data_IF_305805184603
#
_entry.id   IF_305805184603
#
_cell.length_a   1.000
_cell.length_b   1.000
_cell.length_c   1.000
_cell.angle_alpha   90.00
_cell.angle_beta   90.00
_cell.angle_gamma   90.00
#
_symmetry.space_group_name_H-M   'P 1'
#
loop_
_entity.id
_entity.type
_entity.pdbx_description
1 polymer ?
#
# COMPACT_ATOMS: atom_id res chain seq x y z
N UNK A 1 19.08 17.44 -16.97
CA UNK A 1 17.26 17.73 -16.94
C UNK A 1 16.90 19.13 -16.90
N UNK A 2 16.37 19.18 -17.85
CA UNK A 2 15.89 20.70 -17.98
C UNK A 2 15.16 21.38 -16.91
N UNK A 3 15.79 22.68 -17.16
CA UNK A 3 14.80 23.74 -15.98
C UNK A 3 13.78 23.36 -16.02
N UNK A 4 13.13 23.23 -17.36
CA UNK A 4 11.30 23.84 -17.66
C UNK A 4 10.93 22.59 -16.73
N UNK A 5 11.45 21.34 -16.80
CA UNK A 5 10.76 20.30 -15.83
C UNK A 5 10.50 20.89 -14.14
N UNK A 6 11.66 21.29 -13.93
CA UNK A 6 12.16 21.41 -12.61
C UNK A 6 11.42 22.84 -11.73
N UNK A 7 10.96 23.69 -13.15
CA UNK A 7 9.84 25.06 -12.91
C UNK A 7 8.60 23.92 -12.56
N UNK A 8 8.48 22.79 -13.46
CA UNK A 8 7.09 22.25 -13.31
C UNK A 8 6.72 21.95 -12.52
N UNK A 9 7.20 20.77 -12.10
CA UNK A 9 7.63 19.95 -10.63
C UNK A 9 7.55 21.17 -9.22
N UNK A 10 7.70 22.38 -9.34
CA UNK A 10 7.78 23.39 -8.51
C UNK A 10 6.29 24.39 -8.25
N UNK A 11 5.66 24.35 -9.90
CA UNK A 11 4.22 24.85 -9.59
C UNK A 11 3.56 23.78 -9.16
N UNK A 12 3.88 22.15 -9.83
CA UNK A 12 2.80 21.70 -9.41
C UNK A 12 2.80 21.42 -7.73
N UNK A 13 3.56 21.41 -6.80
CA UNK A 13 4.16 21.69 -5.62
C UNK A 13 3.58 23.26 -5.20
N UNK A 14 4.13 24.32 -5.58
CA UNK A 14 2.98 25.11 -5.15
C UNK A 14 1.43 24.89 -5.04
N UNK A 15 0.77 24.62 -5.66
CA UNK A 15 -0.53 24.47 -6.45
C UNK A 15 -0.76 23.22 -5.07
N UNK A 16 0.09 21.93 -5.03
CA UNK A 16 -0.48 20.96 -3.60
C UNK A 16 -0.83 22.03 -2.47
N UNK A 17 0.63 22.59 -2.45
CA UNK A 17 0.34 23.67 -0.92
C UNK A 17 -0.62 24.62 -1.00
N UNK A 18 -1.17 25.19 -2.09
CA UNK A 18 -2.27 26.10 -2.10
C UNK A 18 -3.57 25.51 -1.91
N UNK A 19 -3.73 24.14 -2.34
CA UNK A 19 -5.05 23.42 -1.93
C UNK A 19 -4.84 23.27 -0.63
N UNK A 20 -3.93 22.54 0.03
CA UNK A 20 -3.61 22.46 1.01
C UNK A 20 -3.99 23.46 2.42
N UNK A 21 -3.13 24.75 2.09
CA UNK A 21 -3.65 25.93 2.56
C UNK A 21 -5.03 26.69 2.60
N UNK A 22 -6.09 26.46 1.26
CA UNK A 22 -7.18 27.05 1.37
C UNK A 22 -8.55 25.39 2.11
N UNK A 23 -7.88 24.56 2.46
CA UNK A 23 -8.58 23.86 3.09
C UNK A 23 -8.50 23.46 4.72
N UNK A 24 -7.45 24.70 5.26
CA UNK A 24 -6.98 24.63 6.44
C UNK A 24 -8.22 25.57 7.27
N UNK A 25 -9.11 26.21 6.93
CA UNK A 25 -10.15 26.41 7.26
C UNK A 25 -11.14 25.59 7.84
N UNK A 26 -11.52 24.57 6.92
CA UNK A 26 -12.44 23.64 7.01
C UNK A 26 -12.20 22.41 8.28
N UNK A 27 -13.18 21.45 8.85
CA UNK A 27 -12.66 20.20 9.86
C UNK A 27 -12.22 19.36 8.67
N UNK A 28 -11.10 18.15 9.63
CA UNK A 28 -10.72 17.12 8.82
C UNK A 28 -11.32 16.49 7.73
N UNK A 29 -12.82 16.03 8.29
CA UNK A 29 -13.57 15.51 7.93
C UNK A 29 -13.80 16.16 6.58
N UNK A 30 -14.31 17.57 6.35
CA UNK A 30 -14.79 18.23 5.73
C UNK A 30 -13.84 18.23 4.47
N UNK A 31 -12.42 18.54 4.81
CA UNK A 31 -11.60 18.67 3.80
C UNK A 31 -11.06 17.62 3.04
N UNK A 32 -11.46 16.49 3.99
CA UNK A 32 -11.26 14.77 2.91
C UNK A 32 -11.91 14.84 2.35
N UNK A 33 -13.51 15.27 2.76
CA UNK A 33 -14.33 14.52 1.87
C UNK A 33 -14.28 15.69 0.12
N UNK A 34 -13.84 16.58 0.33
CA UNK A 34 -13.45 17.80 -0.51
C UNK A 34 -12.33 17.39 -1.69
N UNK A 35 -11.51 16.69 -1.02
CA UNK A 35 -10.45 15.82 -2.11
C UNK A 35 -11.02 14.89 -2.47
N UNK A 36 -11.54 13.64 -1.70
CA UNK A 36 -11.85 12.76 -2.31
C UNK A 36 -13.13 12.91 -3.38
N UNK A 37 -13.75 13.72 -2.76
CA UNK A 37 -14.67 14.05 -4.53
C UNK A 37 -14.00 14.96 -5.95
N UNK A 38 -12.96 15.42 -5.25
CA UNK A 38 -12.31 15.83 -6.32
C UNK A 38 -12.04 15.04 -7.18
N UNK A 39 -10.87 14.10 -6.56
CA UNK A 39 -10.00 12.61 -7.26
C UNK A 39 -11.28 11.95 -8.16
N UNK A 40 -12.72 12.13 -7.32
CA UNK A 40 -13.67 11.44 -8.41
C UNK A 40 -14.00 11.92 -9.62
N UNK A 41 -14.08 13.19 -8.94
CA UNK A 41 -14.39 14.03 -10.16
C UNK A 41 -13.26 13.72 -11.43
N UNK A 42 -12.28 14.35 -10.75
CA UNK A 42 -11.18 14.47 -12.04
C UNK A 42 -10.40 13.23 -12.73
N UNK A 43 -10.71 12.35 -12.04
CA UNK A 43 -10.20 10.53 -12.05
C UNK A 43 -10.95 9.92 -12.60
N UNK A 44 -12.36 10.11 -13.29
CA UNK A 44 -13.07 10.38 -14.53
C UNK A 44 -12.51 10.62 -15.69
N UNK A 45 -12.28 11.52 -15.48
CA UNK A 45 -11.77 12.26 -16.87
C UNK A 45 -10.17 11.73 -17.17
N UNK A 46 -9.61 11.35 -16.83
CA UNK A 46 -7.84 10.80 -16.49
C UNK A 46 -8.37 9.01 -17.33
N UNK A 47 -7.44 8.76 -18.28
CA UNK A 47 -6.65 7.71 -19.00
C UNK A 47 -6.84 6.41 -18.24
N UNK A 48 -6.71 6.49 -16.74
CA UNK A 48 -7.00 5.59 -16.06
C UNK A 48 -8.18 5.22 -15.09
N UNK A 49 -9.14 5.64 -15.06
CA UNK A 49 -10.52 5.51 -15.82
C UNK A 49 -10.62 4.14 -16.28
N UNK A 50 -10.56 4.27 -17.37
CA UNK A 50 -10.59 3.30 -18.47
C UNK A 50 -9.79 1.60 -18.07
N UNK A 51 -8.47 2.06 -16.98
CA UNK A 51 -7.50 0.86 -16.90
C UNK A 51 -8.33 0.20 -15.76
N UNK A 52 -9.24 1.33 -15.20
CA UNK A 52 -9.72 0.68 -13.65
C UNK A 52 -11.17 0.32 -14.45
N UNK A 53 -11.64 0.14 -14.89
CA UNK A 53 -13.24 -0.07 -15.27
C UNK A 53 -12.71 -1.80 -16.01
N UNK A 54 -11.98 -1.70 -16.67
CA UNK A 54 -11.11 -3.24 -17.23
C UNK A 54 -10.64 -3.94 -16.66
N UNK A 55 -9.76 -2.87 -15.44
CA UNK A 55 -9.36 -3.79 -14.55
C UNK A 55 -10.72 -4.93 -13.62
N UNK A 56 -11.57 -4.03 -13.09
CA UNK A 56 -12.75 -4.35 -12.65
C UNK A 56 -13.86 -5.33 -13.15
N UNK A 57 -13.77 -5.31 -14.77
CA UNK A 57 -14.63 -5.90 -15.05
C UNK A 57 -14.14 -7.46 -15.37
N UNK A 58 -12.79 -7.18 -15.82
CA UNK A 58 -12.10 -8.65 -15.64
C UNK A 58 -12.18 -9.42 -14.49
N UNK A 59 -12.12 -8.80 -13.00
CA UNK A 59 -12.24 -9.40 -12.05
C UNK A 59 -14.02 -9.92 -11.98
N UNK A 60 -14.90 -8.73 -12.28
CA UNK A 60 -16.12 -8.78 -11.87
C UNK A 60 -17.20 -8.87 -12.76
N UNK A 61 -16.72 -10.31 -13.57
CA UNK A 61 -17.41 -10.07 -15.37
C UNK A 61 -19.11 -10.65 -15.36
N UNK A 62 -19.55 -10.59 -13.95
CA UNK A 62 -21.06 -10.86 -14.13
C UNK A 62 -21.45 -9.19 -13.31
N UNK A 63 -20.99 -8.07 -13.16
CA UNK A 63 -21.55 -6.99 -12.29
C UNK A 63 -21.59 -6.01 -13.99
N UNK A 64 -22.83 -5.59 -13.61
CA UNK A 64 -23.25 -4.40 -14.73
C UNK A 64 -22.61 -3.13 -14.37
N UNK A 65 -22.57 -2.04 -15.43
CA UNK A 65 -21.72 -0.76 -15.63
C UNK A 65 -22.44 0.37 -15.02
N UNK A 66 -23.06 -0.38 -14.19
CA UNK A 66 -23.49 1.28 -13.00
C UNK A 66 -22.81 0.81 -11.73
N UNK A 67 -22.47 -0.89 -11.36
CA UNK A 67 -22.24 -1.59 -10.46
C UNK A 67 -20.60 -0.85 -10.50
N UNK A 68 -20.01 -1.33 -11.51
CA UNK A 68 -18.48 -1.01 -12.05
C UNK A 68 -18.26 0.33 -11.54
N UNK A 69 -18.84 0.97 -11.97
CA UNK A 69 -18.90 2.45 -11.93
C UNK A 69 -18.75 3.14 -10.95
N UNK A 70 -19.54 2.75 -10.00
CA UNK A 70 -19.42 2.79 -8.76
C UNK A 70 -18.70 2.29 -7.73
N UNK A 71 -18.01 0.98 -8.12
CA UNK A 71 -17.05 0.44 -7.64
C UNK A 71 -15.44 1.36 -7.59
N UNK A 72 -15.65 2.00 -9.50
CA UNK A 72 -13.99 2.47 -9.61
C UNK A 72 -14.53 4.30 -9.10
N UNK A 73 -15.73 4.49 -8.90
CA UNK A 73 -16.14 5.76 -7.80
C UNK A 73 -15.07 6.35 -6.69
N UNK A 74 -15.70 4.89 -5.98
CA UNK A 74 -15.11 5.05 -4.63
C UNK A 74 -13.47 4.79 -4.45
N UNK A 75 -12.94 3.79 -5.47
CA UNK A 75 -11.73 3.92 -5.46
C UNK A 75 -10.89 4.81 -5.58
N UNK A 76 -11.52 5.95 -7.01
CA UNK A 76 -10.87 7.60 -6.78
C UNK A 76 -11.10 7.80 -5.58
N UNK A 77 -12.30 7.95 -5.03
CA UNK A 77 -13.03 8.61 -3.35
C UNK A 77 -11.65 8.41 -2.30
N UNK A 78 -11.45 6.97 -2.66
CA UNK A 78 -10.34 6.11 -1.09
C UNK A 78 -9.40 6.79 -2.12
N UNK A 79 -8.38 7.18 -2.81
CA UNK A 79 -7.32 7.40 -3.46
C UNK A 79 -7.11 8.89 -2.51
N UNK A 80 -7.94 10.34 -2.98
CA UNK A 80 -8.06 11.04 -2.46
C UNK A 80 -8.17 11.15 -1.28
N UNK A 81 -8.68 10.69 -0.42
CA UNK A 81 -9.05 10.19 1.36
C UNK A 81 -7.27 9.99 1.62
N UNK A 82 -6.65 9.08 0.81
CA UNK A 82 -5.33 8.63 1.19
C UNK A 82 -4.70 9.64 1.37
N UNK A 83 -4.47 10.72 -0.32
CA UNK A 83 -3.17 11.78 -0.49
C UNK A 83 -3.71 12.59 0.56
N UNK A 84 -4.63 12.66 1.35
CA UNK A 84 -4.62 14.09 1.88
C UNK A 84 -4.73 13.46 3.25
N UNK A 85 -5.29 12.33 3.70
CA UNK A 85 -4.42 11.42 5.11
C UNK A 85 -3.03 11.73 4.90
N UNK A 86 -1.92 11.39 3.94
CA UNK A 86 -1.15 11.46 4.11
C UNK A 86 -0.05 12.76 4.47
N UNK A 87 -1.17 14.23 4.15
CA UNK A 87 -0.35 15.20 4.83
C UNK A 87 -0.42 15.09 6.31
N UNK A 88 -0.94 14.48 7.19
CA UNK A 88 -1.10 14.21 8.85
C UNK A 88 -0.74 12.88 9.03
N UNK A 89 -0.18 11.95 8.16
CA UNK A 89 -0.24 10.81 8.89
C UNK A 89 0.42 10.55 10.42
N UNK A 90 1.28 11.02 10.96
CA UNK A 90 1.72 11.34 12.44
C UNK A 90 0.40 11.41 13.41
N UNK A 91 -0.72 12.10 12.61
CA UNK A 91 -2.18 12.57 13.59
C UNK A 91 -2.84 11.85 13.64
N UNK A 92 -2.88 10.82 12.36
CA UNK A 92 -3.88 9.69 12.47
C UNK A 92 -3.03 8.63 13.23
N UNK A 93 -2.12 7.94 13.24
CA UNK A 93 -1.85 6.83 14.09
C UNK A 93 -1.62 7.25 15.98
N UNK A 94 -1.71 8.78 15.76
CA UNK A 94 -2.16 9.33 17.63
C UNK A 94 -3.52 8.99 17.89
N UNK A 95 -4.22 8.82 17.44
CA UNK A 95 -5.56 8.99 17.17
C UNK A 95 -6.20 7.10 17.28
N UNK A 96 -6.06 6.96 18.71
CA UNK A 96 -7.04 5.85 19.20
C UNK A 96 -8.03 5.27 18.50
N UNK A 97 -9.00 5.61 18.31
CA UNK A 97 -10.17 5.60 17.42
C UNK A 97 -10.48 5.79 15.81
N UNK A 98 -9.60 5.86 15.08
CA UNK A 98 -8.95 5.96 13.51
C UNK A 98 -8.92 4.98 12.91
N UNK A 99 -7.84 3.93 14.03
CA UNK A 99 -7.40 2.79 12.91
C UNK A 99 -8.18 1.40 14.41
N UNK A 100 -9.00 0.63 13.55
CA UNK A 100 -9.48 -0.46 14.54
C UNK A 100 -8.69 -1.91 14.02
N UNK A 101 -7.87 -2.55 15.03
CA UNK A 101 -6.92 -3.46 15.20
C UNK A 101 -7.75 -5.04 15.22
N UNK A 102 -7.73 -5.45 14.07
CA UNK A 102 -7.98 -7.16 14.67
C UNK A 102 -6.94 -8.27 14.52
N UNK A 103 -7.00 -9.27 14.82
CA UNK A 103 -5.59 -10.56 14.84
C UNK A 103 -4.41 -10.02 15.92
N UNK A 104 -4.95 -9.36 16.76
CA UNK A 104 -3.98 -9.10 18.19
C UNK A 104 -3.23 -10.22 18.41
N UNK A 105 -3.72 -11.01 18.57
CA UNK A 105 -3.48 -12.61 19.06
C UNK A 105 -2.30 -13.27 18.10
N UNK A 106 -2.31 -12.96 16.82
CA UNK A 106 -1.49 -13.17 15.88
C UNK A 106 0.24 -12.27 16.30
N UNK A 107 -0.51 -11.06 16.02
CA UNK A 107 0.91 -10.29 16.37
C UNK A 107 1.22 -10.28 17.90
N UNK A 108 1.06 -10.61 18.79
CA UNK A 108 1.20 -10.95 19.97
C UNK A 108 2.11 -11.64 19.75
N UNK A 109 2.05 -13.04 19.17
CA UNK A 109 2.93 -14.12 18.99
C UNK A 109 4.11 -13.69 17.99
N UNK A 110 3.86 -13.23 17.15
CA UNK A 110 4.85 -12.67 16.68
C UNK A 110 6.26 -12.09 17.28
N UNK A 111 5.46 -11.01 18.33
CA UNK A 111 6.15 -10.69 19.26
C UNK A 111 7.09 -11.28 20.02
N UNK A 112 6.15 -12.27 20.17
CA UNK A 112 7.19 -13.18 21.65
C UNK A 112 8.58 -14.14 20.85
N UNK A 113 7.69 -14.14 19.77
CA UNK A 113 9.45 -15.46 18.83
C UNK A 113 10.54 -13.92 18.77
N UNK A 114 10.31 -12.89 18.55
CA UNK A 114 11.99 -12.17 18.33
C UNK A 114 12.26 -12.11 17.16
N UNK A 115 11.68 -12.46 16.06
CA UNK A 115 12.43 -12.88 15.02
C UNK A 115 11.57 -12.04 13.56
N UNK A 116 12.28 -11.41 13.03
CA UNK A 116 12.08 -10.98 11.89
C UNK A 116 11.08 -11.68 11.33
N UNK A 117 10.26 -11.01 11.04
CA UNK A 117 8.85 -11.45 9.71
C UNK A 117 8.39 -10.50 8.47
N UNK A 118 7.86 -11.02 7.07
CA UNK A 118 7.70 -10.20 6.19
C UNK A 118 6.35 -10.26 6.32
N UNK A 119 5.79 -8.68 6.57
CA UNK A 119 4.77 -8.11 6.27
C UNK A 119 3.89 -8.08 5.21
N UNK A 120 3.14 -8.40 4.47
CA UNK A 120 2.63 -8.09 3.23
C UNK A 120 1.29 -7.57 3.08
N UNK A 121 0.73 -6.06 2.46
CA UNK A 121 -0.39 -5.99 2.36
C UNK A 121 -0.37 -5.59 0.54
N UNK A 122 -1.88 -4.56 0.15
CA UNK A 122 -1.59 -4.77 -0.95
C UNK A 122 -1.91 -2.79 -0.72
N UNK A 123 -1.85 -2.75 -2.24
CA UNK A 123 -2.48 -0.58 -2.34
C UNK A 123 -3.94 -0.43 -1.90
N UNK A 124 -4.50 -0.90 -0.85
CA UNK A 124 -5.91 -0.39 -1.00
C UNK A 124 -6.08 0.32 0.67
N UNK A 125 -7.12 1.06 0.61
CA UNK A 125 -6.98 1.51 1.85
C UNK A 125 -6.25 2.76 1.88
N UNK A 126 -5.80 2.84 3.14
CA UNK A 126 -4.39 4.14 3.59
C UNK A 126 -3.72 3.18 3.43
N UNK A 127 -2.86 2.30 2.69
CA UNK A 127 -1.61 1.56 2.89
C UNK A 127 -0.61 2.54 3.57
N UNK A 128 -0.22 3.84 3.83
CA UNK A 128 0.98 4.61 4.70
C UNK A 128 0.86 4.53 5.84
N UNK A 129 -0.39 3.96 6.36
CA UNK A 129 -0.22 3.95 7.57
C UNK A 129 0.51 2.70 8.20
N UNK A 130 0.63 1.38 7.37
CA UNK A 130 0.98 0.33 7.29
C UNK A 130 2.56 0.04 8.43
N UNK A 131 3.61 0.67 7.72
CA UNK A 131 4.97 0.79 8.38
C UNK A 131 5.26 1.76 9.46
N UNK A 132 4.51 2.91 9.57
CA UNK A 132 4.38 3.51 11.30
C UNK A 132 3.61 3.22 11.72
N UNK A 133 2.69 2.23 11.81
CA UNK A 133 1.44 1.80 12.65
C UNK A 133 2.70 0.54 12.94
N UNK A 134 3.38 -0.59 12.56
CA UNK A 134 4.04 -1.86 12.78
C UNK A 134 5.49 -0.94 13.30
N UNK A 135 5.78 0.31 13.01
CA UNK A 135 7.17 0.85 13.87
C UNK A 135 6.55 1.45 15.47
N UNK A 136 5.41 2.13 15.40
CA UNK A 136 4.92 2.42 16.43
C UNK A 136 4.37 1.13 17.78
N UNK A 137 4.43 0.08 16.87
CA UNK A 137 4.15 -0.96 17.95
C UNK A 137 5.24 -1.93 17.87
N UNK A 138 6.57 -1.35 17.94
CA UNK A 138 7.89 -1.90 18.39
C UNK A 138 8.25 -2.60 17.35
N UNK A 139 7.58 -3.24 16.47
CA UNK A 139 7.79 -3.74 14.75
C UNK A 139 8.96 -3.18 14.11
N UNK A 140 10.26 -3.05 14.04
CA UNK A 140 11.59 -2.26 13.50
C UNK A 140 11.16 -2.89 11.99
N UNK A 141 10.83 -1.99 11.05
CA UNK A 141 10.36 -2.46 9.94
C UNK A 141 10.63 -1.72 8.50
N UNK A 142 11.63 -2.22 7.14
CA UNK A 142 11.76 -1.44 6.39
C UNK A 142 11.19 -1.83 4.97
N UNK A 143 10.98 -0.77 4.45
CA UNK A 143 9.99 -0.87 3.30
C UNK A 143 10.32 -0.34 2.05
N UNK A 144 10.38 -1.11 1.10
CA UNK A 144 10.42 -0.42 -0.65
C UNK A 144 9.64 0.82 -0.98
N UNK A 145 10.25 1.51 -1.23
CA UNK A 145 8.89 2.77 -1.88
C UNK A 145 9.56 3.18 -3.30
N UNK A 146 8.48 3.92 -4.32
CA UNK A 146 8.73 3.97 -5.52
C UNK A 146 9.12 5.65 -5.39
N UNK A 147 9.56 6.41 -6.09
CA UNK A 147 9.99 7.62 -6.21
C UNK A 147 8.94 8.30 -7.15
N UNK A 148 8.68 9.34 -6.94
CA UNK A 148 7.42 10.28 -7.29
C UNK A 148 8.49 11.20 -8.11
N UNK A 149 7.96 11.49 -9.49
CA UNK A 149 8.67 12.14 -10.71
C UNK A 149 8.97 13.36 -9.87
N UNK A 150 8.04 13.97 -9.09
CA UNK A 150 8.13 15.38 -8.74
C UNK A 150 9.01 15.21 -7.98
N UNK A 151 10.03 16.09 -7.84
CA UNK A 151 11.21 15.48 -6.54
C UNK A 151 10.38 16.57 -5.36
N UNK A 152 9.95 17.69 -5.71
CA UNK A 152 9.78 18.43 -4.49
C UNK A 152 8.16 17.41 -3.96
N UNK A 153 7.26 17.19 -4.17
CA UNK A 153 6.13 16.54 -3.75
C UNK A 153 6.91 14.46 -3.06
N UNK A 154 8.24 14.36 -3.77
CA UNK A 154 8.33 13.24 -3.09
C UNK A 154 9.64 13.22 -1.69
N UNK A 155 10.19 14.37 -1.87
CA UNK A 155 10.38 14.90 -0.36
C UNK A 155 9.64 15.15 0.47
N UNK A 156 8.76 16.02 0.32
CA UNK A 156 7.14 15.83 1.08
C UNK A 156 6.74 14.82 1.50
N UNK A 157 6.45 13.34 0.60
CA UNK A 157 5.55 12.56 1.21
C UNK A 157 6.47 11.98 2.28
N UNK A 158 7.71 11.80 1.26
CA UNK A 158 9.10 11.19 2.35
C UNK A 158 9.02 11.25 3.38
N UNK A 159 9.12 13.10 3.93
CA UNK A 159 8.88 13.18 5.16
C UNK A 159 7.62 13.22 6.30
N UNK A 160 6.58 13.22 5.22
CA UNK A 160 5.39 12.73 5.90
C UNK A 160 5.74 11.58 6.63
N UNK A 161 6.39 10.35 6.02
CA UNK A 161 6.31 9.07 6.12
C UNK A 161 7.42 9.05 7.22
N UNK A 162 8.81 9.19 7.30
CA UNK A 162 9.44 9.52 8.10
C UNK A 162 8.97 9.73 9.36
N UNK A 163 8.26 11.36 9.40
CA UNK A 163 8.18 12.04 11.16
C UNK A 163 7.10 10.94 11.43
N UNK A 164 6.47 10.08 10.34
CA UNK A 164 5.13 9.24 11.61
C UNK A 164 5.79 8.06 12.06
N UNK A 165 7.02 7.80 11.76
CA UNK A 165 7.86 6.91 12.67
C UNK A 165 7.86 7.14 14.35
N UNK A 166 8.01 5.97 14.94
CA UNK A 166 8.37 6.38 16.48
C UNK A 166 10.05 6.29 16.42
N UNK A 167 10.44 5.47 15.98
CA UNK A 167 12.02 5.03 16.06
C UNK A 167 12.84 5.37 14.65
N UNK A 168 14.19 5.53 14.87
CA UNK A 168 14.75 5.41 13.55
C UNK A 168 15.42 4.46 12.91
N UNK A 169 14.91 3.26 13.69
CA UNK A 169 15.05 1.49 13.18
C UNK A 169 14.26 1.00 12.16
N UNK A 170 13.13 1.75 12.30
CA UNK A 170 12.26 1.81 10.65
C UNK A 170 12.60 2.67 9.66
N UNK A 171 12.70 2.00 8.12
CA UNK A 171 13.08 3.10 7.20
C UNK A 171 12.32 2.92 6.00
N UNK A 172 12.35 3.59 5.08
CA UNK A 172 11.97 3.29 3.94
C UNK A 172 13.08 3.47 2.99
N UNK A 173 13.43 2.39 1.75
CA UNK A 173 14.18 2.61 0.68
C UNK A 173 13.73 2.11 -0.59
N UNK A 174 14.29 3.42 -1.44
CA UNK A 174 13.52 3.50 -3.03
C UNK A 174 13.57 2.37 -3.56
N UNK A 175 13.06 2.06 -4.80
CA UNK A 175 13.05 0.41 -5.71
C UNK A 175 14.38 1.49 -6.58
N UNK A 176 15.39 0.24 -6.24
CA UNK A 176 16.61 0.10 -7.22
C UNK A 176 17.55 -1.01 -6.40
N UNK A 177 18.44 -0.83 -7.24
CA UNK A 177 19.91 -2.20 -6.74
C UNK A 177 20.10 -1.82 -5.33
N UNK A 178 19.80 -0.93 -4.89
CA UNK A 178 20.45 -0.71 -3.59
C UNK A 178 19.23 -1.29 -2.43
N UNK A 179 18.05 -1.10 -2.93
CA UNK A 179 16.95 -1.99 -1.94
C UNK A 179 16.83 -3.10 -1.17
N UNK A 180 17.31 -3.94 -2.46
CA UNK A 180 17.44 -5.51 -1.84
C UNK A 180 18.75 -5.45 -0.82
N UNK A 181 19.71 -4.90 -1.13
CA UNK A 181 20.59 -4.85 -0.15
C UNK A 181 20.05 -4.55 0.81
N UNK A 182 19.58 -2.78 1.04
CA UNK A 182 19.48 -2.36 2.43
C UNK A 182 18.05 -3.21 3.81
N UNK A 183 17.47 -4.23 2.48
CA UNK A 183 16.21 -4.87 3.29
C UNK A 183 16.91 -6.06 3.41
N UNK A 184 18.00 -7.20 2.64
CA UNK A 184 18.56 -7.70 3.23
C UNK A 184 19.69 -7.69 4.89
N UNK A 185 20.11 -6.31 4.60
CA UNK A 185 21.09 -6.21 6.14
C UNK A 185 20.20 -5.31 6.88
N UNK A 186 18.34 -5.13 6.52
CA UNK A 186 17.47 -4.91 7.50
C UNK A 186 17.23 -6.68 8.21
N UNK A 187 16.92 -7.47 7.72
CA UNK A 187 17.36 -8.87 7.70
C UNK A 187 17.96 -9.13 9.02
N UNK A 188 19.19 -9.49 8.71
CA UNK A 188 20.28 -9.55 9.35
C UNK A 188 20.06 -8.93 10.62
N UNK A 189 19.90 -7.38 10.78
CA UNK A 189 20.10 -6.70 11.99
C UNK A 189 18.60 -7.31 12.95
N UNK A 190 18.03 -8.13 12.84
CA UNK A 190 16.51 -8.05 13.13
C UNK A 190 15.50 -7.58 12.96
N UNK A 191 15.48 -6.96 11.79
CA UNK A 191 14.14 -5.65 11.13
C UNK A 191 13.39 -6.78 10.55
N UNK A 192 11.80 -5.90 10.53
CA UNK A 192 11.02 -6.18 9.27
C UNK A 192 11.58 -5.74 8.36
N UNK A 193 10.21 -6.44 6.88
CA UNK A 193 9.91 -6.64 6.14
C UNK A 193 8.42 -5.69 5.70
N UNK A 194 8.41 -5.25 5.22
CA UNK A 194 6.67 -4.49 4.87
C UNK A 194 6.63 -4.43 3.30
N UNK A 195 6.09 -5.18 2.66
CA UNK A 195 5.49 -4.78 1.13
C UNK A 195 4.24 -5.23 0.72
N UNK A 196 4.24 -4.41 -0.37
CA UNK A 196 2.64 -4.43 -1.63
C UNK A 196 2.94 -5.57 -1.91
N UNK A 197 2.65 -6.46 -2.78
CA UNK A 197 2.52 -7.35 -3.55
C UNK A 197 1.95 -7.20 -4.57
N UNK A 198 0.58 -6.04 -4.99
CA UNK A 198 -0.58 -6.75 -5.77
C UNK A 198 -0.49 -6.01 -7.17
N UNK A 199 0.40 -5.23 -7.68
CA UNK A 199 1.26 -4.51 -8.50
C UNK A 199 2.43 -5.43 -9.44
N UNK A 200 2.34 -5.04 -10.98
CA UNK A 200 3.07 -5.56 -11.82
C UNK A 200 4.15 -5.66 -12.06
N UNK A 201 5.22 -6.60 -11.64
CA UNK A 201 6.61 -5.91 -11.39
C UNK A 201 7.44 -7.03 -13.16
N UNK A 202 7.53 -6.34 -14.09
CA UNK A 202 8.07 -6.28 -15.24
C UNK A 202 9.38 -7.32 -15.39
N UNK A 203 9.84 -7.49 -13.86
CA UNK A 203 10.80 -8.42 -13.75
C UNK A 203 10.99 -9.93 -12.68
N UNK A 204 9.37 -9.63 -12.71
CA UNK A 204 8.88 -10.83 -11.85
C UNK A 204 8.42 -11.91 -12.34
N UNK A 205 8.11 -13.06 -11.49
CA UNK A 205 7.13 -14.63 -12.33
C UNK A 205 5.96 -14.25 -12.51
N UNK A 206 5.62 -15.06 -13.47
CA UNK A 206 4.20 -15.44 -13.83
C UNK A 206 3.81 -16.03 -13.11
N UNK A 207 2.65 -15.70 -12.43
CA UNK A 207 1.51 -16.66 -11.68
C UNK A 207 0.07 -15.91 -12.03
N UNK A 208 -0.36 -16.66 -11.69
CA UNK A 208 -2.03 -16.92 -11.77
C UNK A 208 -2.26 -15.56 -10.86
N UNK A 209 -3.58 -15.12 -11.09
CA UNK A 209 -4.44 -13.71 -10.24
C UNK A 209 -5.84 -13.81 -11.05
N UNK A 210 -6.90 -13.88 -10.76
CA UNK A 210 -8.12 -13.52 -11.29
C UNK A 210 -8.36 -14.46 -12.26
N UNK A 211 -7.83 -15.70 -12.55
CA UNK A 211 -7.52 -16.74 -13.25
C UNK A 211 -6.34 -16.30 -14.43
N UNK A 212 -5.76 -15.12 -14.61
CA UNK A 212 -4.61 -14.47 -15.49
C UNK A 212 -3.59 -14.41 -14.97
N UNK A 213 -2.44 -15.29 -16.17
CA UNK A 213 -0.95 -15.64 -15.83
C UNK A 213 -0.79 -13.85 -15.47
N UNK A 214 -0.18 -13.16 -15.07
CA UNK A 214 0.78 -12.00 -14.57
C UNK A 214 2.03 -11.91 -13.98
N UNK A 215 2.85 -11.17 -14.24
CA UNK A 215 4.06 -11.06 -13.80
C UNK A 215 3.61 -10.02 -12.26
N UNK A 216 4.11 -11.19 -11.51
CA UNK A 216 4.37 -10.28 -9.95
C UNK A 216 5.83 -10.83 -9.21
N UNK A 217 5.89 -9.64 -8.49
CA UNK A 217 7.25 -10.17 -7.55
C UNK A 217 7.06 -11.05 -6.40
N UNK A 218 8.28 -11.88 -6.85
CA UNK A 218 8.26 -13.20 -5.96
C UNK A 218 9.87 -13.36 -5.02
N UNK A 219 10.63 -12.16 -5.64
CA UNK A 219 11.95 -11.88 -4.82
C UNK A 219 12.32 -11.81 -3.22
N UNK A 220 10.86 -11.59 -2.85
CA UNK A 220 11.03 -11.47 -1.19
C UNK A 220 10.72 -13.07 -0.48
N UNK A 221 10.29 -14.13 -1.65
CA UNK A 221 9.84 -15.35 -1.38
C UNK A 221 11.53 -16.31 -0.86
N UNK A 222 12.21 -15.60 -1.69
CA UNK A 222 14.04 -15.96 -1.76
C UNK A 222 14.47 -15.90 -0.09
N UNK A 223 14.09 -14.53 -0.02
CA UNK A 223 14.48 -13.75 1.32
C UNK A 223 13.89 -14.73 2.33
N UNK A 224 12.56 -15.09 2.21
CA UNK A 224 11.41 -15.55 3.59
C UNK A 224 12.30 -17.21 3.47
N UNK A 225 12.59 -17.26 2.77
CA UNK A 225 13.12 -19.00 2.39
C UNK A 225 14.66 -19.36 3.17
N UNK A 226 15.02 -18.30 2.90
CA UNK A 226 16.88 -17.94 3.10
C UNK A 226 17.01 -17.72 4.64
N UNK A 227 16.40 -16.88 5.22
CA UNK A 227 16.20 -16.49 6.18
C UNK A 227 15.01 -17.09 7.48
N UNK A 228 14.27 -17.96 7.06
CA UNK A 228 13.46 -18.87 7.41
C UNK A 228 12.48 -17.71 8.18
N UNK A 229 11.64 -16.96 7.32
CA UNK A 229 10.84 -15.88 7.70
C UNK A 229 9.81 -16.24 7.55
N UNK A 230 8.62 -16.07 8.69
CA UNK A 230 7.08 -15.87 8.19
C UNK A 230 6.84 -14.66 7.76
N UNK A 231 6.10 -15.45 7.20
CA UNK A 231 4.75 -14.46 5.86
C UNK A 231 3.35 -13.74 6.35
N UNK A 232 3.72 -12.74 7.05
CA UNK A 232 2.06 -12.35 7.56
C UNK A 232 1.53 -11.95 6.43
N UNK A 233 0.19 -11.95 6.49
CA UNK A 233 -1.36 -11.19 5.64
C UNK A 233 -1.12 -10.00 6.61
N UNK A 234 -1.03 -8.18 6.11
CA UNK A 234 -1.68 -7.28 6.60
C UNK A 234 -2.28 -6.89 5.99
N UNK A 235 -3.92 -7.29 5.82
CA UNK A 235 -5.10 -6.21 5.36
C UNK A 235 -5.37 -4.72 5.92
N UNK A 236 -5.52 -4.18 4.91
CA UNK A 236 -5.83 -2.73 5.52
C UNK A 236 -7.06 -2.21 4.94
N UNK A 237 -8.06 -1.83 4.96
CA UNK A 237 -9.20 -1.18 4.58
C UNK A 237 -9.89 -0.06 5.13
N UNK A 238 -10.64 0.64 4.70
CA UNK A 238 -11.23 1.97 5.10
C UNK A 238 -12.68 1.31 5.22
N UNK A 239 -13.60 1.76 6.78
CA UNK A 239 -14.95 1.23 6.89
C UNK A 239 -15.47 2.67 6.10
N UNK A 240 -16.94 2.77 6.70
CA UNK A 240 -17.98 3.13 6.51
C UNK A 240 -18.19 4.47 7.13
N UNK A 241 -17.65 4.80 8.23
CA UNK A 241 -17.36 5.21 8.73
C UNK A 241 -15.57 6.40 8.48
N UNK A 242 -15.34 6.57 7.59
CA UNK A 242 -14.52 6.25 7.61
C UNK A 242 -12.55 5.93 8.27
N UNK A 243 -12.90 5.49 9.35
CA UNK A 243 -11.89 4.63 10.04
C UNK A 243 -10.91 4.01 9.10
N UNK A 244 -9.74 3.69 9.91
CA UNK A 244 -9.53 2.64 9.27
C UNK A 244 -9.29 1.31 9.91
N UNK A 245 -9.31 0.17 9.40
CA UNK A 245 -8.95 -1.40 9.93
C UNK A 245 -7.68 -2.02 9.03
N UNK A 246 -7.06 -2.16 9.93
CA UNK A 246 -5.64 -3.19 10.05
C UNK A 246 -6.29 -4.74 10.51
N UNK A 247 -6.16 -5.97 9.85
CA UNK A 247 -6.13 -7.11 9.65
C UNK A 247 -4.75 -8.11 10.12
N UNK A 248 -4.43 -8.71 11.09
CA UNK A 248 -3.50 -9.41 11.08
C UNK A 248 -3.78 -10.96 10.88
N UNK A 249 -3.79 -11.99 9.66
CA UNK A 249 -4.25 -13.35 9.11
C UNK A 249 -2.97 -13.64 9.64
N UNK A 250 -2.93 -15.15 9.95
CA UNK A 250 -2.25 -15.96 10.35
C UNK A 250 -0.95 -16.30 9.71
N UNK A 251 0.06 -16.46 10.09
CA UNK A 251 1.29 -16.31 9.34
C UNK A 251 1.49 -17.69 8.53
N UNK A 252 2.01 -17.03 7.03
CA UNK A 252 2.21 -17.77 5.87
C UNK A 252 3.98 -18.16 6.16
N UNK A 253 3.88 -19.96 6.36
CA UNK A 253 5.03 -20.96 6.29
C UNK A 253 6.33 -20.69 4.78
N UNK A 254 7.48 -20.16 4.58
CA UNK A 254 7.80 -20.52 3.39
C UNK A 254 8.90 -21.27 3.40
N UNK A 255 9.70 -22.62 4.39
CA UNK A 255 10.81 -23.26 4.75
C UNK A 255 10.81 -24.03 4.29
N UNK A 256 10.43 -24.87 3.09
CA UNK A 256 9.73 -26.27 2.66
C UNK A 256 10.62 -25.67 1.05
N UNK A 257 11.64 -26.24 1.04
CA UNK A 257 12.04 -26.39 -0.46
C UNK A 257 11.09 -27.59 -1.78
N UNK A 258 10.70 -28.04 -1.05
CA UNK A 258 9.75 -28.81 -1.68
C UNK A 258 8.58 -27.90 -2.99
N UNK A 259 7.97 -26.60 -1.74
CA UNK A 259 6.82 -25.66 -1.91
C UNK A 259 7.92 -24.51 -2.99
N UNK A 260 7.73 -24.56 -4.64
CA UNK A 260 7.91 -23.20 -5.37
C UNK A 260 7.37 -22.24 -4.98
N UNK A 261 8.35 -20.88 -5.07
CA UNK A 261 8.09 -19.47 -5.05
C UNK A 261 6.89 -19.27 -5.76
N UNK A 262 6.51 -19.85 -6.87
CA UNK A 262 5.09 -19.38 -7.99
C UNK A 262 4.32 -19.94 -6.95
N UNK A 263 3.84 -21.38 -6.39
CA UNK A 263 3.14 -21.98 -5.73
C UNK A 263 2.71 -21.59 -4.75
N UNK A 264 3.78 -20.83 -3.67
CA UNK A 264 3.64 -19.77 -2.57
C UNK A 264 2.78 -18.55 -2.87
N UNK A 265 3.01 -18.09 -3.95
CA UNK A 265 2.64 -16.81 -4.53
C UNK A 265 1.84 -16.70 -5.03
N UNK A 266 0.91 -18.02 -5.67
CA UNK A 266 -0.54 -18.74 -5.62
C UNK A 266 -1.27 -18.47 -4.35
N UNK A 267 -0.29 -19.32 -3.44
CA UNK A 267 -1.19 -19.03 -2.10
C UNK A 267 -1.56 -17.65 -1.81
N UNK A 268 -0.52 -16.49 -1.75
CA UNK A 268 -0.40 -15.28 -1.46
C UNK A 268 -1.38 -14.44 -2.36
N UNK A 269 -1.43 -14.64 -3.00
CA UNK A 269 -2.59 -14.48 -4.29
C UNK A 269 -3.84 -14.77 -3.79
N UNK A 270 -4.48 -16.08 -3.62
CA UNK A 270 -5.57 -16.06 -3.59
C UNK A 270 -6.08 -15.52 -2.05
N UNK A 271 -5.52 -15.47 -1.56
CA UNK A 271 -5.84 -14.19 0.17
C UNK A 271 -6.24 -12.87 -0.84
N UNK A 272 -5.02 -11.84 -1.45
CA UNK A 272 -5.06 -11.02 -2.12
C UNK A 272 -6.74 -11.11 -2.73
N UNK A 273 -6.62 -11.97 -3.28
CA UNK A 273 -8.38 -12.03 -4.64
C UNK A 273 -9.46 -11.71 -3.16
N UNK A 274 -9.47 -12.86 -2.50
CA UNK A 274 -10.29 -12.95 -1.37
C UNK A 274 -11.03 -11.44 -0.86
N UNK A 275 -9.24 -10.48 -0.18
CA UNK A 275 -9.73 -8.63 0.18
C UNK A 275 -10.17 -8.17 -0.63
N UNK A 276 -9.70 -8.06 -2.07
CA UNK A 276 -10.28 -7.29 -3.17
C UNK A 276 -12.01 -7.45 -3.43
N UNK A 277 -12.38 -9.01 -3.21
CA UNK A 277 -13.49 -10.18 -3.90
C UNK A 277 -14.57 -9.15 -2.33
N UNK A 278 -13.75 -8.86 -0.98
CA UNK A 278 -14.67 -8.88 -0.32
C UNK A 278 -14.65 -7.09 -0.09
N UNK A 279 -13.47 -6.21 -0.43
CA UNK A 279 -14.19 -4.84 -0.15
C UNK A 279 -13.43 -4.10 -1.57
N UNK A 280 -13.99 -4.26 -2.47
CA UNK A 280 -13.68 -3.71 -3.94
C UNK A 280 -13.36 -2.02 -3.83
N UNK A 281 -13.90 -1.37 -3.46
CA UNK A 281 -13.88 -0.30 -3.49
C UNK A 281 -12.84 0.47 -2.58
N UNK A 282 -11.73 -0.36 -2.05
CA UNK A 282 -10.82 -0.27 -1.59
C UNK A 282 -9.55 -0.66 -2.33
N UNK A 283 -9.38 -1.03 -3.15
CA UNK A 283 -8.39 -1.22 -4.18
C UNK A 283 -7.96 -0.42 -5.30
N UNK A 284 -6.83 -0.16 -5.59
CA UNK A 284 -6.33 0.66 -6.37
C UNK A 284 -6.16 0.14 -7.34
N UNK A 285 -7.38 0.09 -8.39
CA UNK A 285 -7.58 -0.28 -9.45
C UNK A 285 -6.91 0.38 -10.82
N UNK A 286 -6.51 1.39 -10.98
CA UNK A 286 -5.46 2.75 -11.69
C UNK A 286 -4.22 1.88 -12.37
N UNK A 287 -4.16 0.99 -11.41
CA UNK A 287 -2.48 0.74 -12.42
C UNK A 287 -2.91 -1.15 -13.29
N UNK A 288 -2.18 -0.81 -14.39
CA UNK A 288 -1.85 -1.89 -15.13
C UNK A 288 -1.73 -3.36 -14.78
N UNK A 289 -2.38 -3.97 -13.65
CA UNK A 289 -2.11 -4.95 -13.08
C UNK A 289 -1.79 -6.40 -14.80
N UNK A 290 -3.18 -6.34 -15.24
CA UNK A 290 -3.61 -7.41 -16.27
C UNK A 290 -2.76 -7.10 -17.66
N UNK A 291 -2.55 -6.06 -17.64
CA UNK A 291 -1.98 -5.33 -19.12
C UNK A 291 -0.19 -5.64 -19.43
#
# INVERSE_FOLDING_TARGET
MTFFISFRYLLEFFLFKIIIFLLFPFSKKMSSKIISNSFMFLGKLSKYNQIAKNNCKMVFPNLNEKEITKIINNSWQNLGHNLFELTFLKKILKDKNKIEIKGLDVLEKIRKENLPVIFFSIHSSNWEVCVPFLDQNDFKTGAIYRHINNTFLNRYIYKQRTDALKTNDSFYTPKGKKSAKEILEGVINNKNIFLLVDQKDSAGTEVNFFGKKVKTQTGFLKIARKYNLKIVPMKNIRLPNNNLEITFEQPLLHNNNEVSDETKMLEINSIIEKWIKQSPDNWFWQHKRFN
#
